data_IF_059887601982
#
_entry.id   IF_059887601982
#
_cell.length_a   1.000
_cell.length_b   1.000
_cell.length_c   1.000
_cell.angle_alpha   90.00
_cell.angle_beta   90.00
_cell.angle_gamma   90.00
#
_symmetry.space_group_name_H-M   'P 1'
#
loop_
_entity.id
_entity.type
_entity.pdbx_description
1 polymer ?
#
# COMPACT_ATOMS: atom_id res chain seq x y z
N UNK A 1 -10.07 -10.09 9.11
CA UNK A 1 -10.59 -8.76 8.75
C UNK A 1 -12.20 -8.35 8.40
N UNK A 2 -12.76 -8.42 8.70
CA UNK A 2 -14.24 -8.94 8.46
C UNK A 2 -15.18 -7.14 9.15
N UNK A 3 -14.67 -7.11 10.19
CA UNK A 3 -15.02 -5.61 11.06
C UNK A 3 -14.57 -4.44 10.98
N UNK A 4 -13.58 -4.58 10.23
CA UNK A 4 -12.99 -3.16 9.73
C UNK A 4 -13.79 -1.57 9.20
N UNK A 5 -13.45 -0.89 9.58
CA UNK A 5 -14.50 0.58 9.03
C UNK A 5 -13.70 0.50 7.43
N UNK A 6 -14.95 0.49 6.25
CA UNK A 6 -14.23 0.83 4.90
C UNK A 6 -13.51 2.03 4.35
N UNK A 7 -12.47 1.79 3.77
CA UNK A 7 -11.79 3.22 3.27
C UNK A 7 -12.23 3.28 1.93
N UNK A 8 -11.95 4.32 1.41
CA UNK A 8 -12.50 4.80 -0.21
C UNK A 8 -11.26 4.01 -1.32
N UNK A 9 -12.34 3.62 -2.27
CA UNK A 9 -11.43 2.69 -2.77
C UNK A 9 -10.72 3.37 -3.83
N UNK A 10 -11.04 5.01 -4.47
CA UNK A 10 -10.83 5.68 -5.21
C UNK A 10 -9.08 5.84 -4.92
N UNK A 11 -9.24 6.45 -3.40
CA UNK A 11 -8.11 7.19 -2.84
C UNK A 11 -7.13 4.96 -2.50
N UNK A 12 -7.85 4.34 -1.99
CA UNK A 12 -6.71 2.96 -1.94
C UNK A 12 -6.00 2.79 -3.30
N UNK A 13 -6.81 2.75 -4.91
CA UNK A 13 -6.70 2.63 -5.54
C UNK A 13 -5.47 3.75 -6.28
N UNK A 14 -5.48 4.24 -6.13
CA UNK A 14 -4.67 5.64 -6.21
C UNK A 14 -3.19 5.27 -5.81
N UNK A 15 -2.91 5.50 -4.50
CA UNK A 15 -2.04 4.65 -3.79
C UNK A 15 -1.46 3.54 -4.06
N UNK A 16 -1.94 2.21 -4.38
CA UNK A 16 -1.55 1.07 -4.90
C UNK A 16 -0.81 1.70 -6.30
N UNK A 17 -1.56 2.29 -6.93
CA UNK A 17 -0.88 2.84 -8.10
C UNK A 17 0.44 3.56 -8.08
N UNK A 18 0.40 4.35 -7.43
CA UNK A 18 1.64 5.07 -7.39
C UNK A 18 2.82 3.93 -6.72
N UNK A 19 2.27 2.91 -5.60
CA UNK A 19 2.81 1.83 -4.78
C UNK A 19 3.92 1.06 -6.18
N UNK A 20 2.85 0.97 -7.07
CA UNK A 20 3.40 -0.12 -8.67
C UNK A 20 4.36 0.15 -9.03
N UNK A 21 4.69 1.75 -9.80
CA UNK A 21 5.73 2.36 -9.71
C UNK A 21 6.83 1.98 -8.87
N UNK A 22 6.95 1.80 -7.66
CA UNK A 22 8.03 2.27 -6.48
C UNK A 22 8.59 0.69 -6.98
N UNK A 23 8.12 -0.50 -7.04
CA UNK A 23 8.23 -1.95 -6.89
C UNK A 23 9.62 -1.94 -8.11
N UNK A 24 8.96 -1.43 -9.46
CA UNK A 24 10.04 -1.97 -10.08
C UNK A 24 11.75 -0.93 -9.58
N UNK A 25 11.60 -0.35 -9.07
CA UNK A 25 12.83 0.23 -8.36
C UNK A 25 13.32 -0.19 -7.25
N UNK A 26 12.25 -0.33 -6.01
CA UNK A 26 12.33 -1.35 -5.06
C UNK A 26 11.93 -2.92 -4.31
N UNK A 27 12.69 -3.31 -4.97
CA UNK A 27 11.96 -5.05 -5.13
C UNK A 27 11.66 -5.11 -3.56
N UNK A 28 12.56 -4.58 -2.53
CA UNK A 28 12.07 -4.99 -1.03
C UNK A 28 11.07 -5.06 -0.55
N UNK A 29 10.17 -4.22 -1.16
CA UNK A 29 8.42 -3.76 -0.94
C UNK A 29 7.36 -4.65 -1.47
N UNK A 30 7.90 -5.38 -2.58
CA UNK A 30 6.99 -5.93 -3.86
C UNK A 30 6.25 -6.87 -3.04
N UNK A 31 6.60 -7.85 -2.04
CA UNK A 31 6.10 -8.99 -1.37
C UNK A 31 4.73 -7.88 -0.40
N UNK A 32 5.09 -7.19 0.24
CA UNK A 32 4.48 -6.11 1.27
C UNK A 32 3.10 -5.06 -0.10
N UNK A 33 3.52 -5.14 -0.63
CA UNK A 33 2.60 -4.48 -1.98
C UNK A 33 2.09 -5.64 -2.27
N UNK A 34 2.35 -6.66 -2.89
CA UNK A 34 1.39 -7.72 -3.31
C UNK A 34 0.01 -7.84 -2.38
N UNK A 35 0.59 -8.41 -1.11
CA UNK A 35 -0.66 -8.26 -0.14
C UNK A 35 -0.94 -7.49 0.07
N UNK A 36 -0.99 -5.56 -0.33
CA UNK A 36 -1.92 -4.88 -0.43
C UNK A 36 -2.65 -4.30 -1.44
N UNK A 37 -2.34 -4.92 -2.56
CA UNK A 37 -2.94 -4.94 -3.51
C UNK A 37 -4.75 -6.14 -3.82
N UNK A 38 -4.28 -7.01 -3.01
CA UNK A 38 -5.54 -8.29 -2.89
C UNK A 38 -6.67 -7.57 -2.19
N UNK A 39 -6.17 -6.78 -1.26
CA UNK A 39 -7.37 -5.67 -0.60
C UNK A 39 -8.14 -4.98 -1.37
N UNK A 40 -7.89 -3.97 -2.82
CA UNK A 40 -7.93 -2.92 -3.49
C UNK A 40 -9.80 -3.45 -3.75
N UNK A 41 -10.36 -4.48 -4.14
CA UNK A 41 -11.69 -4.61 -3.76
C UNK A 41 -12.38 -4.23 -2.55
N UNK A 42 -11.69 -3.80 -1.67
CA UNK A 42 -12.45 -4.17 -0.55
C UNK A 42 -11.74 -3.44 0.69
N UNK A 43 -11.27 -2.30 0.40
CA UNK A 43 -9.78 -2.20 1.44
C UNK A 43 -10.86 -1.39 2.62
N UNK A 44 -9.55 -1.77 4.06
CA UNK A 44 -10.41 -0.91 5.26
C UNK A 44 -9.01 -0.53 6.04
N UNK A 45 -9.23 -0.23 6.79
CA UNK A 45 -8.32 0.96 7.50
C UNK A 45 -7.22 0.16 8.13
N UNK A 46 -7.05 -1.51 8.67
CA UNK A 46 -5.90 -2.11 8.41
C UNK A 46 -5.32 -1.98 7.25
N UNK A 47 -5.98 -2.56 6.51
CA UNK A 47 -4.83 -2.06 5.19
C UNK A 47 -4.55 -0.54 4.73
N UNK A 48 -5.22 -0.16 4.60
CA UNK A 48 -4.74 1.71 4.53
C UNK A 48 -3.65 1.57 5.64
N UNK A 49 -3.65 1.78 6.90
CA UNK A 49 -2.58 1.65 7.57
C UNK A 49 -1.01 0.97 6.85
N UNK A 50 -1.12 -0.17 6.67
CA UNK A 50 -0.17 -0.81 6.12
C UNK A 50 0.68 -0.15 4.68
N UNK A 51 -0.57 0.34 3.96
CA UNK A 51 0.12 0.91 2.76
C UNK A 51 0.74 2.22 3.05
N UNK A 52 0.36 2.94 4.00
CA UNK A 52 0.86 4.25 4.27
C UNK A 52 2.02 3.88 5.48
N UNK A 53 2.07 2.43 5.71
CA UNK A 53 3.13 2.16 6.36
C UNK A 53 4.83 1.79 5.59
N UNK A 54 4.20 1.39 4.25
CA UNK A 54 5.32 1.22 3.33
C UNK A 54 5.87 2.21 2.70
N UNK A 55 4.96 3.16 2.05
CA UNK A 55 5.33 4.62 1.72
C UNK A 55 5.89 5.57 2.55
N UNK A 56 6.08 5.27 4.06
CA UNK A 56 6.49 6.45 4.72
C UNK A 56 8.06 5.16 4.90
N UNK A 57 8.01 4.06 4.90
CA UNK A 57 9.55 3.44 4.44
C UNK A 57 10.17 3.45 3.22
N UNK A 58 9.56 3.55 2.33
CA UNK A 58 10.49 4.06 1.23
C UNK A 58 11.26 5.56 1.23
N UNK A 59 10.06 6.24 1.28
CA UNK A 59 10.21 7.36 1.61
C UNK A 59 11.59 8.10 2.42
N UNK A 60 11.35 6.86 3.42
CA UNK A 60 12.66 7.34 4.82
C UNK A 60 14.52 6.35 4.07
N UNK A 61 14.03 5.56 3.27
CA UNK A 61 14.81 5.19 2.81
C UNK A 61 15.57 5.31 1.42
N UNK A 62 14.62 6.63 0.82
CA UNK A 62 15.32 7.35 -0.33
C UNK A 62 16.97 8.16 -0.07
N UNK A 63 17.34 8.23 1.40
CA UNK A 63 18.37 9.28 1.76
C UNK A 63 19.66 8.22 2.36
N UNK A 64 19.93 7.56 1.13
CA UNK A 64 21.62 6.94 1.15
C UNK A 64 21.94 6.49 -0.42
#
# INVERSE_FOLDING_TARGET
DDEGTSVDQTLYRSMIGSLLYLTASRPDICFSFGLCARYQPTPKESHMKAVKHIIKYVGGTSDY
#
